data_IF_703192758554
#
_entry.id   IF_703192758554
#
_cell.length_a   1.000
_cell.length_b   1.000
_cell.length_c   1.000
_cell.angle_alpha   90.00
_cell.angle_beta   90.00
_cell.angle_gamma   90.00
#
_symmetry.space_group_name_H-M   'P 1'
#
loop_
_entity.id
_entity.type
_entity.pdbx_description
1 polymer ?
#
# COMPACT_ATOMS: atom_id res chain seq x y z
N UNK A 1 -4.45 -19.22 5.99
CA UNK A 1 -4.01 -18.02 4.73
C UNK A 1 -2.91 -17.68 5.44
N UNK A 2 -2.38 -17.65 4.00
CA UNK A 2 -0.78 -17.61 4.18
C UNK A 2 -0.70 -15.97 4.06
N UNK A 3 -0.19 -15.20 5.15
CA UNK A 3 0.38 -13.84 5.46
C UNK A 3 1.62 -13.43 4.20
N UNK A 4 1.20 -12.94 3.53
CA UNK A 4 2.14 -12.13 2.08
C UNK A 4 1.33 -10.70 1.62
N UNK A 5 2.36 -10.14 1.00
CA UNK A 5 2.17 -9.09 -0.11
C UNK A 5 1.90 -9.22 -1.26
N UNK A 6 1.07 -9.17 -1.69
CA UNK A 6 0.98 -9.39 -3.69
C UNK A 6 0.82 -8.03 -4.76
N UNK A 7 2.05 -7.82 -5.48
CA UNK A 7 1.91 -6.92 -6.61
C UNK A 7 1.20 -7.01 -7.99
N UNK A 8 -0.02 -6.57 -8.46
CA UNK A 8 -0.55 -6.99 -9.39
C UNK A 8 -0.26 -5.11 -10.08
N UNK A 9 0.00 -5.76 -11.75
CA UNK A 9 0.21 -4.97 -12.73
C UNK A 9 0.20 -5.27 -14.27
N UNK A 10 -1.49 -5.57 -14.76
CA UNK A 10 -1.44 -6.40 -15.44
C UNK A 10 -1.68 -7.60 -15.69
N UNK A 11 -0.47 -8.21 -16.62
CA UNK A 11 0.41 -9.76 -16.55
C UNK A 11 1.36 -10.10 -15.50
N UNK A 12 2.00 -9.00 -14.61
CA UNK A 12 3.06 -9.06 -14.30
C UNK A 12 2.05 -9.02 -12.93
N UNK A 13 3.12 -10.11 -12.14
CA UNK A 13 2.53 -10.64 -10.97
C UNK A 13 3.31 -10.62 -9.87
N UNK A 14 3.63 -10.41 -8.76
CA UNK A 14 5.01 -11.00 -7.52
C UNK A 14 4.12 -11.10 -6.00
N UNK A 15 4.20 -11.97 -5.62
CA UNK A 15 4.07 -12.40 -4.24
C UNK A 15 5.04 -12.29 -3.45
N UNK A 16 4.78 -11.86 -1.84
CA UNK A 16 6.35 -11.80 -1.31
C UNK A 16 5.58 -12.45 -0.06
N UNK A 17 6.08 -13.49 0.93
CA UNK A 17 5.92 -14.30 2.16
C UNK A 17 7.01 -13.91 3.06
N UNK A 18 8.37 -14.12 2.76
CA UNK A 18 9.24 -13.79 3.28
C UNK A 18 10.14 -12.18 3.83
N UNK A 19 9.60 -11.98 4.22
CA UNK A 19 10.49 -10.17 5.13
C UNK A 19 11.37 -10.71 5.47
N UNK A 20 12.15 -9.60 5.15
CA UNK A 20 13.78 -9.53 6.23
C UNK A 20 13.59 -9.14 7.26
N UNK A 21 12.82 -7.87 7.74
CA UNK A 21 12.15 -7.48 8.29
C UNK A 21 11.13 -8.04 9.60
N UNK A 22 10.66 -8.43 10.52
CA UNK A 22 9.44 -8.83 11.21
C UNK A 22 8.44 -7.75 11.32
N UNK A 23 9.13 -6.45 11.04
CA UNK A 23 8.10 -5.33 11.19
C UNK A 23 6.55 -4.98 10.11
N UNK A 24 5.39 -4.48 10.36
CA UNK A 24 4.40 -4.62 9.39
C UNK A 24 4.81 -3.30 8.86
N UNK A 25 4.91 -3.94 7.67
CA UNK A 25 5.33 -2.95 6.19
C UNK A 25 4.39 -1.75 6.32
N UNK A 26 3.29 -1.68 6.66
CA UNK A 26 1.83 -0.57 6.02
C UNK A 26 1.92 0.31 7.47
N UNK A 27 2.68 1.60 6.90
CA UNK A 27 1.88 3.19 7.99
C UNK A 27 0.83 3.77 7.55
N UNK A 28 0.39 4.75 8.18
CA UNK A 28 0.02 6.15 7.78
C UNK A 28 0.98 6.97 7.37
N UNK A 29 0.64 7.66 5.99
CA UNK A 29 1.95 9.01 6.22
C UNK A 29 1.46 9.87 6.77
N UNK A 30 1.73 10.34 7.83
CA UNK A 30 2.29 11.46 9.05
C UNK A 30 2.24 12.28 8.00
N UNK A 31 1.26 12.76 7.76
CA UNK A 31 1.54 14.52 7.51
C UNK A 31 1.41 15.70 8.50
N UNK A 32 2.38 16.08 8.97
CA UNK A 32 2.35 17.17 9.95
C UNK A 32 1.61 18.14 9.93
N UNK A 33 0.17 17.80 9.95
CA UNK A 33 -0.87 18.69 10.22
C UNK A 33 -1.07 19.60 11.51
N UNK A 34 -0.63 20.66 11.27
CA UNK A 34 -0.72 21.67 12.24
C UNK A 34 -2.35 21.90 12.56
N UNK A 35 -2.50 20.98 13.96
CA UNK A 35 -3.58 21.37 14.57
C UNK A 35 -3.69 23.11 14.51
N UNK A 36 -5.03 23.52 13.50
CA UNK A 36 -5.38 25.04 13.89
C UNK A 36 -6.37 25.12 14.68
N UNK A 37 -6.00 25.51 15.58
CA UNK A 37 -6.83 26.66 17.30
C UNK A 37 -7.69 27.44 16.65
N UNK A 38 -8.84 27.26 16.48
CA UNK A 38 -9.68 28.61 16.13
C UNK A 38 -9.43 29.44 17.61
N UNK A 39 -9.50 30.94 17.28
CA UNK A 39 -9.20 32.19 18.69
C UNK A 39 -10.02 32.16 18.95
N UNK A 40 -10.92 31.01 19.62
CA UNK A 40 -11.85 30.56 20.76
C UNK A 40 -11.26 29.28 21.64
N UNK A 41 -10.13 28.65 21.49
CA UNK A 41 -9.62 27.45 21.93
C UNK A 41 -10.27 26.27 21.86
N UNK A 42 -11.31 26.27 20.61
CA UNK A 42 -12.15 24.94 20.87
C UNK A 42 -11.39 24.62 19.12
N UNK A 43 -10.81 23.26 19.38
CA UNK A 43 -10.41 22.65 18.19
C UNK A 43 -11.48 22.15 17.10
N UNK A 44 -11.14 22.93 15.68
CA UNK A 44 -11.87 23.02 14.67
C UNK A 44 -11.28 21.64 13.94
N UNK A 45 -11.53 20.74 13.86
CA UNK A 45 -11.49 19.69 12.84
C UNK A 45 -12.47 19.76 11.43
N UNK A 46 -11.63 20.99 10.55
CA UNK A 46 -12.44 20.80 9.39
C UNK A 46 -11.00 21.29 8.41
N UNK A 47 -10.77 20.43 8.35
CA UNK A 47 -10.04 19.69 6.71
C UNK A 47 -10.51 18.66 6.32
N UNK A 48 -10.89 18.97 4.71
CA UNK A 48 -11.83 17.45 4.34
C UNK A 48 -10.88 16.23 5.11
N UNK A 49 -12.01 15.70 5.33
CA UNK A 49 -11.29 13.79 5.52
C UNK A 49 -10.88 13.29 4.71
N UNK A 50 -9.72 13.64 4.49
CA UNK A 50 -8.95 12.59 3.77
C UNK A 50 -8.43 11.61 4.20
N UNK A 51 -8.79 10.44 4.02
CA UNK A 51 -7.50 9.72 4.99
C UNK A 51 -6.36 9.25 4.86
N UNK A 52 -5.70 10.04 5.15
CA UNK A 52 -3.98 9.59 5.26
C UNK A 52 -3.66 8.38 4.43
N UNK A 53 -2.75 8.44 2.94
CA UNK A 53 -2.33 7.65 2.24
C UNK A 53 -2.10 6.47 3.08
N UNK A 54 -1.80 5.45 2.69
CA UNK A 54 -0.75 4.11 3.90
C UNK A 54 0.59 4.21 2.50
N UNK A 55 1.96 4.15 3.75
CA UNK A 55 3.10 3.81 3.09
C UNK A 55 3.16 2.36 3.60
N UNK A 56 3.94 1.61 2.24
CA UNK A 56 4.45 0.37 2.77
C UNK A 56 5.82 0.45 2.41
N UNK A 57 6.41 0.51 3.31
CA UNK A 57 8.23 0.61 3.16
C UNK A 57 8.74 -1.04 3.47
N UNK A 58 9.08 -1.83 3.10
CA UNK A 58 9.85 -3.37 3.96
C UNK A 58 10.84 -3.98 2.98
N UNK A 59 11.24 -4.59 2.99
CA UNK A 59 12.65 -5.56 2.45
C UNK A 59 12.42 -7.04 2.38
N UNK A 60 12.50 -7.50 1.37
CA UNK A 60 11.71 -9.15 1.15
C UNK A 60 13.07 -9.90 0.06
N UNK A 61 12.99 -10.61 1.15
CA UNK A 61 13.59 -12.01 -0.06
C UNK A 61 12.68 -12.62 -1.62
N UNK A 62 13.83 -12.39 -2.47
CA UNK A 62 13.19 -12.33 -3.53
C UNK A 62 14.01 -13.80 -4.56
N UNK A 63 13.16 -14.40 -5.99
CA UNK A 63 14.35 -14.71 -6.55
C UNK A 63 14.85 -13.51 -7.85
N UNK A 64 15.97 -14.21 -8.94
CA UNK A 64 16.22 -13.62 -9.47
C UNK A 64 15.24 -13.26 -10.91
N UNK A 65 14.06 -13.69 -10.40
CA UNK A 65 12.86 -13.59 -11.28
C UNK A 65 11.88 -12.40 -11.15
N UNK A 66 11.66 -12.59 -9.97
CA UNK A 66 10.84 -11.55 -9.25
C UNK A 66 11.65 -10.39 -9.05
N UNK A 67 13.07 -9.97 -9.11
CA UNK A 67 14.00 -9.03 -8.97
C UNK A 67 13.45 -7.79 -10.95
N UNK A 68 13.37 -9.23 -12.04
CA UNK A 68 12.91 -9.09 -13.19
C UNK A 68 11.40 -8.32 -13.46
N UNK A 69 10.71 -8.82 -12.65
CA UNK A 69 9.26 -8.66 -12.61
C UNK A 69 8.65 -7.05 -12.00
N UNK A 70 9.74 -6.98 -11.00
CA UNK A 70 9.57 -6.17 -9.96
C UNK A 70 10.21 -4.76 -11.13
N UNK A 71 11.42 -4.95 -11.09
CA UNK A 71 12.36 -3.64 -12.33
C UNK A 71 11.24 -3.60 -13.42
N UNK A 72 10.67 -4.42 -14.51
CA UNK A 72 9.41 -4.22 -15.38
C UNK A 72 8.09 -3.12 -14.73
N UNK A 73 7.76 -3.89 -13.50
CA UNK A 73 6.78 -3.03 -12.73
C UNK A 73 7.04 -1.63 -12.83
N UNK A 74 8.37 -1.18 -12.21
CA UNK A 74 8.93 0.05 -11.98
C UNK A 74 8.60 0.99 -13.08
N UNK A 75 9.54 0.11 -14.46
CA UNK A 75 9.57 0.94 -15.58
C UNK A 75 7.79 0.76 -16.22
N UNK A 76 7.49 -0.11 -16.09
CA UNK A 76 5.51 0.28 -16.84
C UNK A 76 4.83 1.28 -16.27
N UNK A 77 5.08 1.38 -14.67
CA UNK A 77 4.10 2.30 -13.77
C UNK A 77 5.26 3.64 -14.32
N UNK A 78 6.38 3.89 -14.41
CA UNK A 78 6.68 5.67 -14.72
C UNK A 78 6.36 5.83 -16.05
N UNK A 79 6.82 4.86 -17.21
CA UNK A 79 6.17 4.90 -18.05
C UNK A 79 5.01 5.85 -18.15
N UNK A 80 3.50 5.03 -17.85
CA UNK A 80 2.04 5.21 -17.86
C UNK A 80 2.41 6.78 -17.13
N UNK A 81 2.71 6.53 -15.90
CA UNK A 81 2.81 7.87 -15.32
C UNK A 81 3.28 9.35 -16.01
N UNK A 82 3.88 9.01 -16.81
CA UNK A 82 4.58 10.49 -17.57
C UNK A 82 3.80 10.37 -18.64
N UNK A 83 2.80 9.75 -19.12
CA UNK A 83 2.20 9.56 -20.32
C UNK A 83 0.40 9.52 -20.47
N UNK A 84 0.20 9.14 -19.30
CA UNK A 84 -1.10 8.86 -18.87
C UNK A 84 -1.64 9.70 -17.52
N UNK A 85 -2.81 9.96 -17.87
CA UNK A 85 -3.79 10.31 -16.17
C UNK A 85 -3.53 9.45 -15.38
N UNK A 86 -3.10 9.91 -14.12
CA UNK A 86 -3.18 9.10 -12.70
C UNK A 86 -3.60 8.01 -12.46
N UNK A 87 -5.20 8.34 -13.20
CA UNK A 87 -6.00 6.96 -12.42
C UNK A 87 -5.60 5.73 -13.29
N UNK A 88 -4.67 5.31 -14.76
CA UNK A 88 -4.42 4.62 -15.46
C UNK A 88 -2.82 4.33 -15.12
N UNK A 89 -2.14 3.93 -14.22
CA UNK A 89 -0.80 3.93 -13.49
C UNK A 89 -0.70 3.22 -12.03
N UNK A 90 -1.91 2.80 -11.76
CA UNK A 90 -1.56 2.09 -10.61
C UNK A 90 -1.45 0.77 -10.26
N UNK A 91 -0.62 0.32 -9.28
CA UNK A 91 -0.69 -1.08 -9.03
C UNK A 91 -1.85 -1.54 -8.38
N UNK A 92 -2.02 -2.49 -8.25
CA UNK A 92 -2.71 -3.17 -7.42
C UNK A 92 -2.13 -4.12 -6.46
N UNK A 93 -1.76 -3.74 -4.88
CA UNK A 93 -1.33 -4.09 -3.80
C UNK A 93 -2.18 -4.60 -3.28
N UNK A 94 -2.19 -6.23 -3.00
CA UNK A 94 -2.89 -7.04 -2.01
C UNK A 94 -2.37 -7.05 -0.58
N UNK A 95 -2.96 -6.77 0.34
CA UNK A 95 -2.39 -6.84 2.07
C UNK A 95 -2.93 -8.13 2.61
N UNK A 96 -1.97 -9.10 2.74
CA UNK A 96 -3.18 -10.39 3.56
C UNK A 96 -2.21 -10.61 4.85
N UNK A 97 -0.94 -9.43 5.00
CA UNK A 97 -0.15 -9.68 6.34
C UNK A 97 -0.92 -8.89 7.23
N UNK A 98 -1.40 -7.34 7.25
CA UNK A 98 -2.28 -7.15 8.05
C UNK A 98 -3.73 -6.41 8.03
N UNK A 99 -4.64 -6.63 7.89
CA UNK A 99 -5.92 -6.29 8.32
C UNK A 99 -6.05 -4.63 8.61
N UNK A 100 -7.19 -4.23 7.48
CA UNK A 100 -7.17 -3.21 7.52
C UNK A 100 -8.57 -3.04 8.09
N UNK A 101 -8.80 -1.38 8.92
CA UNK A 101 -10.08 -1.45 10.30
C UNK A 101 -10.36 0.07 9.42
N UNK A 102 -11.37 -0.01 9.59
CA UNK A 102 -12.57 1.18 9.10
C UNK A 102 -13.61 1.41 9.60
N UNK A 103 -14.15 2.34 9.39
CA UNK A 103 -15.97 2.45 9.83
C UNK A 103 -17.04 1.69 9.02
N UNK A 104 -17.48 1.09 9.26
CA UNK A 104 -19.00 0.43 8.27
C UNK A 104 -19.77 1.53 7.74
N UNK A 105 -20.09 1.41 6.15
CA UNK A 105 -19.69 0.23 5.22
C UNK A 105 -18.14 0.42 4.92
N UNK A 106 -17.72 -0.66 4.29
CA UNK A 106 -16.01 -0.58 3.61
C UNK A 106 -16.29 0.34 2.33
N UNK A 107 -14.90 0.58 2.50
CA UNK A 107 -14.50 1.55 1.44
C UNK A 107 -13.59 0.68 0.44
N UNK A 108 -12.95 -0.24 0.61
CA UNK A 108 -11.92 -1.04 -0.27
C UNK A 108 -12.02 -2.23 -0.97
N UNK A 109 -11.75 -2.86 -1.82
CA UNK A 109 -12.12 -4.19 -1.75
C UNK A 109 -11.36 -5.24 -1.40
N UNK A 110 -11.84 -5.86 -0.32
CA UNK A 110 -11.39 -7.03 0.19
C UNK A 110 -10.66 -8.01 -0.68
N UNK A 111 -9.64 -8.52 -0.22
CA UNK A 111 -8.20 -9.78 -0.57
C UNK A 111 -8.78 -10.77 -1.08
N UNK A 112 -8.38 -10.91 -1.74
CA UNK A 112 -9.27 -12.14 -2.52
C UNK A 112 -8.84 -13.41 -1.69
N UNK A 113 -10.05 -14.69 -1.43
CA UNK A 113 -10.53 -14.93 -0.31
C UNK A 113 -10.60 -14.72 1.07
N UNK A 114 -10.60 -13.55 1.46
CA UNK A 114 -10.71 -13.09 2.66
C UNK A 114 -11.72 -12.43 2.79
N UNK A 115 -12.56 -12.15 4.25
CA UNK A 115 -14.13 -11.63 4.73
C UNK A 115 -13.27 -10.78 5.28
N UNK A 116 -14.67 -9.78 5.67
CA UNK A 116 -14.97 -9.07 6.71
C UNK A 116 -15.93 -9.54 8.06
N UNK A 117 -14.50 -8.91 8.98
CA UNK A 117 -15.27 -9.45 10.44
C UNK A 117 -16.06 -7.35 10.83
N UNK A 118 -17.14 -7.83 11.51
CA UNK A 118 -17.24 -6.57 12.19
C UNK A 118 -16.70 -6.52 14.11
N UNK A 119 -16.16 -5.44 13.95
CA UNK A 119 -15.24 -5.34 15.19
C UNK A 119 -16.30 -4.33 15.88
N UNK A 120 -16.83 -4.70 16.76
CA UNK A 120 -17.48 -3.52 17.67
C UNK A 120 -19.26 -2.93 17.04
N UNK A 121 -19.74 -2.36 17.37
CA UNK A 121 -20.88 -2.16 16.54
C UNK A 121 -20.94 -1.00 15.09
N UNK A 122 -19.76 -0.69 14.83
CA UNK A 122 -19.81 0.61 13.55
C UNK A 122 -18.29 0.19 13.13
N UNK A 123 -17.54 -0.89 13.19
CA UNK A 123 -16.26 -0.62 12.48
C UNK A 123 -16.08 -2.15 11.94
N UNK A 124 -15.20 -2.31 10.67
CA UNK A 124 -15.02 -3.42 10.12
C UNK A 124 -13.71 -3.72 9.59
N UNK A 125 -13.36 -5.01 10.05
CA UNK A 125 -11.74 -5.35 9.59
C UNK A 125 -11.29 -6.78 8.83
N UNK A 126 -10.54 -6.35 7.67
CA UNK A 126 -10.51 -7.39 6.93
C UNK A 126 -9.44 -7.20 6.03
N UNK A 127 -8.64 -8.02 5.02
CA UNK A 127 -7.57 -8.07 4.23
C UNK A 127 -7.90 -7.42 3.55
N UNK A 128 -6.89 -6.27 2.80
CA UNK A 128 -7.78 -5.51 1.69
C UNK A 128 -6.49 -4.87 0.68
N UNK A 129 -7.76 -5.11 -0.75
CA UNK A 129 -6.53 -4.74 -1.70
C UNK A 129 -6.33 -2.68 -1.92
N UNK A 130 -5.34 -2.66 -1.74
CA UNK A 130 -5.04 -0.70 -2.43
C UNK A 130 -4.58 -0.74 -3.38
N UNK A 131 -4.92 0.04 -4.14
CA UNK A 131 -3.96 0.97 -5.42
C UNK A 131 -3.08 1.82 -5.00
N UNK A 132 -1.76 1.27 -5.70
CA UNK A 132 -1.05 1.92 -5.14
C UNK A 132 0.71 2.55 -6.46
N UNK A 133 1.17 3.27 -6.12
CA UNK A 133 2.27 4.24 -6.65
C UNK A 133 3.88 3.54 -5.80
N UNK A 134 4.61 3.08 -6.69
CA UNK A 134 6.47 2.93 -6.46
C UNK A 134 6.71 4.57 -5.82
N UNK A 135 7.23 4.63 -4.64
CA UNK A 135 7.29 5.72 -4.24
C UNK A 135 8.65 6.20 -4.72
N UNK A 136 9.71 5.12 -4.83
CA UNK A 136 11.06 5.33 -5.67
C UNK A 136 11.83 3.65 -6.14
N UNK A 137 12.14 4.04 -7.43
CA UNK A 137 12.55 2.55 -7.85
C UNK A 137 13.45 1.57 -6.91
N UNK A 138 12.89 0.29 -6.92
CA UNK A 138 13.27 -0.98 -6.60
C UNK A 138 14.59 -0.83 -6.41
N UNK A 139 15.21 -0.79 -4.87
CA UNK A 139 16.66 -1.32 -4.77
C UNK A 139 17.26 -2.64 -4.37
N UNK A 140 18.17 -2.79 -5.16
CA UNK A 140 18.26 -4.73 -4.95
C UNK A 140 19.48 -5.09 -4.48
N UNK A 141 19.72 -5.67 -3.50
CA UNK A 141 20.83 -6.36 -3.06
C UNK A 141 21.07 -7.58 -3.54
N UNK A 142 22.62 -8.02 -3.84
CA UNK A 142 22.75 -9.43 -4.07
C UNK A 142 24.15 -9.15 -3.48
N UNK A 143 24.33 -9.64 -2.49
CA UNK A 143 25.20 -10.01 -1.14
C UNK A 143 24.86 -11.04 -0.98
N UNK A 144 26.23 -11.80 -1.66
CA UNK A 144 26.22 -13.42 -1.82
C UNK A 144 24.53 -14.10 -2.25
N UNK A 145 24.59 -15.20 -1.80
CA UNK A 145 23.47 -16.34 -2.22
C UNK A 145 21.95 -15.33 -2.04
N UNK A 146 22.18 -14.60 -1.08
CA UNK A 146 21.04 -13.89 -0.77
C UNK A 146 20.39 -12.97 -2.16
N UNK A 147 18.89 -12.29 -2.07
CA UNK A 147 18.69 -11.50 -2.79
C UNK A 147 17.52 -10.97 -2.44
N UNK A 148 17.75 -9.89 -2.12
CA UNK A 148 16.96 -8.83 -1.39
C UNK A 148 16.83 -8.04 -2.08
N UNK A 149 15.27 -7.19 -2.02
CA UNK A 149 14.62 -6.58 -2.82
C UNK A 149 13.66 -5.28 -1.30
N UNK A 150 14.60 -4.19 -1.92
CA UNK A 150 13.92 -2.89 -0.48
C UNK A 150 12.69 -2.24 -1.60
N UNK A 151 11.58 -2.34 -1.56
CA UNK A 151 10.39 -1.52 -1.57
C UNK A 151 9.97 -0.77 -0.84
N UNK A 152 9.18 0.20 -1.71
CA UNK A 152 8.71 1.27 -0.95
C UNK A 152 7.20 1.65 -1.89
N UNK A 153 5.99 1.66 -1.10
CA UNK A 153 4.49 2.09 -2.28
C UNK A 153 3.79 3.18 -1.64
N UNK A 154 3.03 4.11 -2.05
CA UNK A 154 2.31 4.98 -1.25
C UNK A 154 0.90 4.70 -2.02
N UNK A 155 -0.59 4.46 -1.39
CA UNK A 155 -1.68 4.64 -1.55
C UNK A 155 -1.97 5.97 -2.27
N UNK A 156 -2.54 4.99 -3.22
CA UNK A 156 -3.18 6.96 -4.42
C UNK A 156 -4.15 7.35 -3.64
N UNK A 157 -4.13 8.57 -3.59
CA UNK A 157 -5.52 9.24 -3.34
C UNK A 157 -7.08 9.03 -3.98
N UNK A 158 -7.42 8.30 -3.36
CA UNK A 158 -9.36 8.12 -3.61
C UNK A 158 -9.78 9.17 -3.52
N UNK A 159 -10.44 9.77 -4.82
CA UNK A 159 -11.23 11.50 -4.98
C UNK A 159 -12.95 10.41 -4.21
N UNK A 160 -12.81 11.40 -3.60
CA UNK A 160 -14.19 10.69 -3.17
C UNK A 160 -14.98 11.22 -3.95
N UNK A 161 -15.61 10.50 -4.77
CA UNK A 161 -16.64 10.81 -5.85
C UNK A 161 -18.27 11.26 -5.29
#
# INVERSE_FOLDING_TARGET
MTSSITLILDSLSVSFSKFVDPKFPRARAIDGGKLEYSANGNGIGDGPVFEQPHLWTFSVYCTDQDMRILGAMYYESDVRRRQLPPINTELTLIDKVREYQERSPRTRVIAPGASEVMVGASHVSYFAQFHVWFVKEPEFDKAGDKRIAHLSFQETEKFAV
#
